data_IF_851175738801
#
_entry.id   IF_851175738801
#
_cell.length_a   1.000
_cell.length_b   1.000
_cell.length_c   1.000
_cell.angle_alpha   90.00
_cell.angle_beta   90.00
_cell.angle_gamma   90.00
#
_symmetry.space_group_name_H-M   'P 1'
#
loop_
_entity.id
_entity.type
_entity.pdbx_description
1 polymer ?
#
# COMPACT_ATOMS: atom_id res chain seq x y z
N UNK A 1 71.99 5.54 11.89
CA UNK A 1 71.13 4.89 10.89
C UNK A 1 69.96 4.72 11.89
N UNK A 2 69.02 4.24 10.58
CA UNK A 2 67.31 4.29 11.43
C UNK A 2 66.37 4.82 11.35
N UNK A 3 66.04 5.64 10.34
CA UNK A 3 65.10 5.30 9.31
C UNK A 3 63.51 5.72 10.07
N UNK A 4 63.10 7.18 9.96
CA UNK A 4 62.03 7.60 10.34
C UNK A 4 61.00 7.42 8.92
N UNK A 5 59.88 6.81 8.52
CA UNK A 5 59.50 6.32 7.76
C UNK A 5 57.82 6.54 8.31
N UNK A 6 56.91 7.99 7.63
CA UNK A 6 55.64 7.82 7.49
C UNK A 6 55.56 7.29 6.09
N UNK A 7 54.18 6.94 6.41
CA UNK A 7 53.03 5.99 6.04
C UNK A 7 52.42 7.05 5.11
N UNK A 8 52.54 7.69 4.04
CA UNK A 8 51.87 8.23 3.10
C UNK A 8 50.24 7.37 2.98
N UNK A 9 48.95 7.62 3.61
CA UNK A 9 47.83 6.83 2.77
C UNK A 9 47.75 7.48 1.49
N UNK A 10 47.43 6.54 0.85
CA UNK A 10 46.93 6.69 -0.54
C UNK A 10 45.27 7.10 -0.39
N UNK A 11 44.81 7.99 -0.78
CA UNK A 11 43.43 8.16 -0.64
C UNK A 11 42.79 7.05 -1.89
N UNK A 12 42.30 6.20 -1.55
CA UNK A 12 41.26 5.14 -2.25
C UNK A 12 39.80 5.35 -1.74
N UNK A 13 39.13 6.79 -1.33
CA UNK A 13 37.70 6.46 -1.00
C UNK A 13 36.70 7.24 -1.74
N UNK A 14 36.88 6.61 -3.41
CA UNK A 14 35.73 7.13 -3.92
C UNK A 14 34.83 5.71 -4.72
N UNK A 15 35.75 4.96 -5.05
CA UNK A 15 35.92 3.14 -5.97
C UNK A 15 35.00 2.25 -4.79
N UNK A 16 35.05 2.67 -2.94
CA UNK A 16 34.46 1.57 -1.96
C UNK A 16 33.62 2.26 -1.67
N UNK A 17 32.98 3.50 -1.62
CA UNK A 17 31.69 3.97 -1.57
C UNK A 17 30.95 4.02 -2.46
N UNK A 18 31.16 3.67 -3.87
CA UNK A 18 30.06 2.72 -4.87
C UNK A 18 29.88 1.68 -4.56
N UNK A 19 31.05 0.85 -4.07
CA UNK A 19 30.53 -0.29 -3.95
C UNK A 19 29.87 -0.71 -3.02
N UNK A 20 29.77 -0.19 -1.56
CA UNK A 20 28.72 -0.91 -0.88
C UNK A 20 27.35 -0.20 -0.69
N UNK A 21 27.46 1.39 -1.47
CA UNK A 21 26.01 1.78 -1.97
C UNK A 21 25.22 0.31 -2.88
N UNK A 22 26.18 -0.01 -3.61
CA UNK A 22 25.28 -1.12 -4.76
C UNK A 22 25.45 -2.29 -3.88
N UNK A 23 26.25 -2.87 -2.99
CA UNK A 23 25.76 -4.16 -1.82
C UNK A 23 24.45 -3.79 -1.13
N UNK A 24 23.95 -2.34 -0.69
CA UNK A 24 23.43 -2.29 0.37
C UNK A 24 22.08 -2.37 -0.67
N UNK A 25 21.97 -1.41 -1.86
CA UNK A 25 20.89 -1.13 -2.63
C UNK A 25 20.12 -2.30 -3.28
N UNK A 26 21.30 -3.85 -3.35
CA UNK A 26 20.61 -4.75 -3.80
C UNK A 26 20.50 -5.96 -2.60
N UNK A 27 21.14 -6.04 -1.86
CA UNK A 27 20.27 -6.07 -0.68
C UNK A 27 18.75 -6.52 -0.04
N UNK A 28 18.44 -4.43 -0.13
CA UNK A 28 17.42 -4.29 0.54
C UNK A 28 16.52 -5.05 -0.53
N UNK A 29 16.73 -4.63 -2.12
CA UNK A 29 15.70 -5.62 -3.06
C UNK A 29 15.44 -6.73 -3.08
N UNK A 30 16.46 -7.60 -2.82
CA UNK A 30 16.66 -8.84 -2.56
C UNK A 30 15.72 -9.14 -1.45
N UNK A 31 15.41 -8.55 -0.07
CA UNK A 31 14.86 -8.61 1.24
C UNK A 31 13.70 -8.56 1.19
N UNK A 32 12.44 -8.07 0.26
CA UNK A 32 11.80 -7.42 -0.08
C UNK A 32 11.10 -8.44 -0.87
N UNK A 33 11.57 -9.03 -1.76
CA UNK A 33 11.36 -10.27 -3.09
C UNK A 33 11.32 -11.48 -2.67
N UNK A 34 12.14 -11.39 -1.07
CA UNK A 34 12.26 -13.16 -0.64
C UNK A 34 10.78 -13.12 0.75
N UNK A 35 10.54 -11.88 1.20
CA UNK A 35 9.89 -11.29 2.16
C UNK A 35 8.53 -12.10 1.03
N UNK A 36 7.75 -11.12 -0.06
CA UNK A 36 7.09 -11.46 -0.72
C UNK A 36 7.11 -13.00 -1.25
N UNK A 37 7.55 -13.70 -1.70
CA UNK A 37 7.98 -14.98 -1.73
C UNK A 37 7.41 -15.92 -0.94
N UNK A 38 8.04 -15.47 0.78
CA UNK A 38 7.55 -16.65 2.06
C UNK A 38 6.41 -16.31 2.50
N UNK A 39 5.75 -15.06 1.83
CA UNK A 39 4.41 -14.46 2.61
C UNK A 39 3.63 -15.27 1.71
N UNK A 40 3.55 -15.63 -0.20
CA UNK A 40 2.85 -16.39 -1.02
C UNK A 40 2.76 -17.78 -0.78
N UNK A 41 4.47 -18.78 0.05
CA UNK A 41 4.12 -19.86 0.38
C UNK A 41 3.48 -20.06 2.02
N UNK A 42 3.21 -19.34 2.64
CA UNK A 42 2.61 -19.41 3.70
C UNK A 42 1.07 -19.14 3.49
N UNK A 43 0.65 -18.94 2.14
CA UNK A 43 -1.01 -19.21 2.25
C UNK A 43 -1.62 -17.73 2.61
N UNK A 44 -0.80 -16.88 2.54
CA UNK A 44 -1.50 -15.01 2.60
C UNK A 44 -1.02 -14.86 1.76
N UNK A 45 -2.56 -14.82 1.26
CA UNK A 45 -2.50 -13.65 0.11
C UNK A 45 -2.76 -12.20 -0.12
N UNK A 46 -1.69 -11.69 0.52
CA UNK A 46 -1.26 -10.30 0.59
C UNK A 46 -1.64 -9.59 -1.04
N UNK A 47 -3.02 -8.44 -1.18
CA UNK A 47 -2.32 -7.25 -1.65
C UNK A 47 -2.03 -6.12 -1.74
N UNK A 48 -1.74 -5.67 -3.08
CA UNK A 48 -1.55 -4.03 -2.76
C UNK A 48 -2.72 -3.19 -3.27
N UNK A 49 -2.71 -1.98 -2.73
CA UNK A 49 -4.40 -1.18 -2.68
C UNK A 49 -3.39 0.11 -3.14
N UNK A 50 -4.55 1.03 -3.53
CA UNK A 50 -4.25 2.67 -3.80
C UNK A 50 -4.12 3.32 -2.19
N UNK A 51 -3.54 3.74 -2.21
CA UNK A 51 -3.87 4.77 -1.03
C UNK A 51 -3.94 5.90 -0.86
N UNK A 52 -5.36 6.83 -1.12
CA UNK A 52 -5.48 8.18 -1.59
C UNK A 52 -6.33 8.99 -0.87
N UNK A 53 -6.29 9.95 -1.04
CA UNK A 53 -7.28 10.86 -0.39
C UNK A 53 -7.92 11.99 -1.19
N UNK A 54 -9.35 12.22 -2.01
CA UNK A 54 -9.40 13.53 -2.96
C UNK A 54 -10.85 13.63 -1.85
N UNK A 55 -11.04 15.08 -2.18
CA UNK A 55 -11.73 15.90 -1.29
C UNK A 55 -12.52 16.74 -2.73
N UNK A 56 -13.41 17.56 -2.66
CA UNK A 56 -14.45 18.12 -3.13
C UNK A 56 -13.33 19.09 -4.33
N UNK A 57 -12.32 19.54 -3.72
CA UNK A 57 -11.04 20.40 -4.73
C UNK A 57 -10.36 19.71 -6.12
N UNK A 58 -10.45 18.23 -5.89
CA UNK A 58 -9.65 17.19 -6.61
C UNK A 58 -8.05 16.78 -6.14
N UNK A 59 -8.09 17.62 -4.93
CA UNK A 59 -6.99 17.91 -4.37
C UNK A 59 -6.41 16.66 -3.83
N UNK A 60 -5.58 16.15 -4.37
CA UNK A 60 -5.14 14.80 -3.74
C UNK A 60 -3.82 14.61 -2.30
N UNK A 61 -4.15 15.13 -1.03
CA UNK A 61 -3.78 15.32 0.02
C UNK A 61 -2.90 14.09 0.04
N UNK A 62 -2.77 12.79 -0.23
CA UNK A 62 -2.12 11.40 0.26
C UNK A 62 -2.12 10.98 -1.58
N UNK A 63 -1.42 10.10 -2.04
CA UNK A 63 -1.48 9.29 -3.23
C UNK A 63 -0.29 8.38 -3.06
N UNK A 64 0.02 6.75 -3.03
CA UNK A 64 0.79 5.89 -3.21
C UNK A 64 0.18 4.56 -3.75
N UNK A 65 0.80 3.60 -3.72
CA UNK A 65 0.56 1.72 -3.83
C UNK A 65 1.38 1.92 -2.73
N UNK A 66 -0.05 1.31 -2.01
CA UNK A 66 0.22 0.36 -0.66
C UNK A 66 0.65 -1.21 -0.99
N UNK A 67 1.89 -2.16 -0.71
CA UNK A 67 1.96 -3.47 -0.84
C UNK A 67 1.35 -4.26 1.04
N UNK A 68 1.14 -5.54 0.82
CA UNK A 68 1.15 -6.41 2.28
C UNK A 68 -0.07 -6.10 2.59
N UNK A 69 -1.26 -5.38 2.08
CA UNK A 69 -2.68 -5.37 2.71
C UNK A 69 -3.54 -6.55 2.19
N UNK A 70 -4.22 -7.46 3.84
CA UNK A 70 -5.55 -8.38 3.82
C UNK A 70 -6.46 -7.82 2.54
N UNK A 71 -7.13 -6.56 2.36
CA UNK A 71 -7.81 -5.78 1.93
C UNK A 71 -7.89 -4.52 1.14
N UNK A 72 -8.19 -3.89 0.19
CA UNK A 72 -8.65 -2.76 -0.18
C UNK A 72 -9.71 -1.92 -0.30
N UNK A 73 -9.90 -0.61 0.48
CA UNK A 73 -11.55 -0.25 0.58
C UNK A 73 -11.36 0.97 -0.20
N UNK A 74 -12.36 1.40 -0.83
CA UNK A 74 -12.71 2.42 -1.57
C UNK A 74 -14.40 3.12 -0.50
N UNK A 75 -14.38 4.11 -0.21
CA UNK A 75 -14.67 4.81 0.47
C UNK A 75 -15.13 6.27 -0.30
N UNK A 76 -16.50 6.35 -0.92
CA UNK A 76 -17.37 7.38 -1.37
C UNK A 76 -18.36 8.29 -1.32
N UNK A 77 -18.44 9.11 -1.07
CA UNK A 77 -19.40 10.16 -0.36
C UNK A 77 -20.32 10.20 -1.52
N UNK A 78 -21.65 10.02 -1.12
CA UNK A 78 -22.93 10.21 -2.18
C UNK A 78 -23.61 11.34 -2.37
N UNK A 79 -23.07 12.29 -1.20
CA UNK A 79 -23.20 13.82 -1.48
C UNK A 79 -22.75 14.21 -2.63
N UNK A 80 -23.86 15.31 -3.66
CA UNK A 80 -23.02 15.70 -4.56
C UNK A 80 -22.12 16.91 -4.27
N UNK A 81 -22.55 17.68 -3.19
CA UNK A 81 -21.91 19.17 -2.31
C UNK A 81 -20.02 18.70 -1.42
N UNK A 82 -20.26 17.46 -1.66
CA UNK A 82 -19.07 16.97 -0.28
C UNK A 82 -18.39 15.81 -1.03
N UNK A 83 -17.98 16.01 -2.44
CA UNK A 83 -17.11 14.79 -2.67
C UNK A 83 -16.17 14.31 -1.96
N UNK A 84 -16.27 13.18 -1.92
CA UNK A 84 -15.22 12.87 -0.75
C UNK A 84 -14.50 11.18 -1.10
N UNK A 85 -13.53 11.26 -1.99
CA UNK A 85 -13.30 9.62 -2.37
C UNK A 85 -12.07 9.20 -1.29
N UNK A 86 -11.82 8.33 -0.58
CA UNK A 86 -11.13 7.92 -0.16
C UNK A 86 -10.58 6.47 -0.35
N UNK A 87 -9.31 6.08 -0.32
CA UNK A 87 -8.82 4.58 -0.98
C UNK A 87 -7.71 4.37 0.15
N UNK A 88 -7.82 3.31 0.47
CA UNK A 88 -6.95 2.34 1.88
C UNK A 88 -6.83 1.03 1.56
N UNK A 89 -5.18 0.83 2.04
CA UNK A 89 -5.04 -0.29 2.86
C UNK A 89 -5.17 -0.39 3.83
N UNK A 90 -6.57 -1.66 4.53
CA UNK A 90 -6.50 -1.92 5.46
C UNK A 90 -7.00 -3.63 5.58
N UNK A 91 -6.47 -4.01 7.54
CA UNK A 91 -6.43 -5.12 7.76
C UNK A 91 -7.76 -6.03 7.75
N UNK A 92 -7.65 -7.13 8.24
CA UNK A 92 -8.82 -7.81 8.02
C UNK A 92 -9.78 -7.83 9.40
N UNK A 93 -9.33 -7.10 10.82
CA UNK A 93 -10.62 -6.74 11.71
C UNK A 93 -10.77 -5.98 11.70
N UNK A 94 -10.57 -4.58 10.67
CA UNK A 94 -11.04 -3.68 10.12
C UNK A 94 -12.15 -3.45 9.30
N UNK A 95 -12.08 -4.18 8.82
CA UNK A 95 -13.33 -5.01 7.25
C UNK A 95 -13.98 -5.71 8.34
N UNK A 96 -13.91 -6.70 9.01
CA UNK A 96 -15.30 -7.64 10.01
C UNK A 96 -15.95 -6.43 10.94
N UNK A 97 -14.81 -5.37 11.60
CA UNK A 97 -15.39 -4.11 12.13
C UNK A 97 -16.69 -3.25 11.69
N UNK A 98 -16.56 -3.33 10.37
CA UNK A 98 -17.31 -2.57 9.68
C UNK A 98 -18.91 -3.12 9.12
N UNK A 99 -17.82 -4.45 8.46
CA UNK A 99 -18.88 -5.10 7.68
C UNK A 99 -19.70 -6.43 8.55
N UNK A 100 -19.48 -6.18 9.34
CA UNK A 100 -19.58 -7.39 10.37
C UNK A 100 -18.99 -8.93 9.70
N UNK A 101 -19.74 -9.89 9.10
CA UNK A 101 -19.44 -11.29 8.26
C UNK A 101 -19.49 -10.82 7.08
N UNK A 102 -18.22 -11.33 6.84
CA UNK A 102 -17.90 -11.10 5.05
C UNK A 102 -17.82 -12.71 4.29
N UNK A 103 -19.21 -12.50 3.26
CA UNK A 103 -18.76 -13.85 2.76
C UNK A 103 -18.78 -13.58 1.63
N UNK A 104 -16.60 -13.64 0.95
CA UNK A 104 -16.41 -13.25 -0.94
C UNK A 104 -15.19 -12.43 -0.89
N UNK A 105 -14.84 -12.04 -1.52
CA UNK A 105 -13.95 -11.09 -1.74
C UNK A 105 -14.15 -9.45 -2.11
N UNK A 106 -15.48 -9.51 -2.00
CA UNK A 106 -15.96 -7.65 -2.52
C UNK A 106 -16.99 -7.59 -1.98
N UNK A 107 -17.07 -6.48 -0.73
CA UNK A 107 -18.26 -6.56 0.16
C UNK A 107 -18.46 -4.72 0.10
N UNK A 108 -19.38 -4.24 -0.22
CA UNK A 108 -20.20 -3.23 -0.50
C UNK A 108 -21.53 -2.66 0.63
N UNK A 109 -21.02 -1.85 1.16
CA UNK A 109 -21.92 -1.37 2.45
C UNK A 109 -22.37 0.50 2.01
N UNK A 110 -23.76 0.96 2.29
CA UNK A 110 -24.07 2.71 2.58
C UNK A 110 -24.12 2.76 3.72
N UNK A 111 -23.20 3.51 4.60
CA UNK A 111 -23.45 4.34 5.63
C UNK A 111 -22.50 5.52 5.94
N UNK A 112 -22.25 5.80 7.19
CA UNK A 112 -21.70 7.38 7.34
C UNK A 112 -20.28 7.26 7.82
N UNK A 113 -19.45 7.82 6.46
CA UNK A 113 -17.84 7.79 6.97
C UNK A 113 -17.71 9.21 7.53
N UNK A 114 -17.23 9.24 8.60
CA UNK A 114 -16.98 11.15 9.39
C UNK A 114 -18.05 11.56 9.30
N UNK A 115 -18.91 11.37 9.59
CA UNK A 115 -20.39 12.03 9.08
C UNK A 115 -20.86 12.47 7.84
N UNK A 116 -20.42 11.94 6.99
CA UNK A 116 -20.46 12.13 5.25
C UNK A 116 -21.46 10.68 5.02
N UNK A 117 -22.66 11.08 4.40
CA UNK A 117 -23.59 9.57 3.95
C UNK A 117 -22.43 9.18 2.78
N UNK A 118 -22.23 7.85 2.75
CA UNK A 118 -20.66 7.43 1.68
C UNK A 118 -21.27 6.03 1.26
N UNK A 119 -20.90 5.64 0.67
CA UNK A 119 -21.05 4.11 -0.09
C UNK A 119 -19.23 3.43 0.46
N UNK A 120 -19.23 2.63 0.70
CA UNK A 120 -17.61 1.89 1.24
C UNK A 120 -17.85 0.52 0.69
N UNK A 121 -16.48 0.21 0.02
CA UNK A 121 -16.58 -1.18 -0.83
C UNK A 121 -14.86 -1.92 -0.39
N UNK A 122 -14.99 -2.51 0.33
CA UNK A 122 -13.65 -3.78 0.32
C UNK A 122 -13.58 -5.00 -0.38
N UNK A 123 -12.73 -4.35 -0.92
CA UNK A 123 -12.26 -5.80 -1.99
C UNK A 123 -10.76 -6.50 -2.10
N UNK A 124 -10.68 -7.79 -2.23
CA UNK A 124 -9.39 -8.45 -2.22
C UNK A 124 -9.48 -9.41 -3.52
N UNK A 125 -9.69 -9.22 -4.51
CA UNK A 125 -10.11 -10.24 -5.66
C UNK A 125 -8.66 -9.63 -6.62
N UNK A 126 -8.07 -8.96 -5.87
CA UNK A 126 -6.52 -8.85 -7.38
C UNK A 126 -6.67 -7.57 -6.69
N UNK A 127 -4.98 -7.57 -6.97
CA UNK A 127 -4.25 -6.09 -6.83
C UNK A 127 -4.48 -4.84 -7.34
N UNK A 128 -4.89 -3.73 -6.56
CA UNK A 128 -5.01 -2.53 -7.13
C UNK A 128 -6.68 -2.72 -7.25
N UNK A 129 -7.22 -3.70 -6.35
CA UNK A 129 -8.82 -3.57 -6.79
C UNK A 129 -9.75 -2.56 -6.48
N UNK A 130 -9.38 -1.65 -5.31
CA UNK A 130 -9.85 -0.28 -5.09
C UNK A 130 -9.45 0.93 -6.00
N UNK A 131 -9.04 0.90 -7.31
CA UNK A 131 -8.73 2.10 -8.00
C UNK A 131 -10.20 1.89 -9.20
N UNK A 132 -10.71 0.76 -9.30
CA UNK A 132 -11.91 0.52 -9.65
C UNK A 132 -13.22 1.83 -9.16
N UNK A 133 -14.02 1.84 -10.22
CA UNK A 133 -15.34 2.72 -10.00
C UNK A 133 -15.79 1.98 -8.83
N UNK A 134 -16.91 3.06 -8.11
CA UNK A 134 -17.86 1.89 -7.15
C UNK A 134 -18.83 1.38 -7.91
N UNK A 135 -19.56 1.61 -8.67
CA UNK A 135 -20.62 0.83 -9.71
C UNK A 135 -19.71 -0.24 -9.89
N UNK A 136 -18.76 -0.70 -10.26
CA UNK A 136 -17.91 -1.61 -10.91
C UNK A 136 -18.03 -2.79 -9.92
N UNK A 137 -17.48 -2.51 -8.76
CA UNK A 137 -17.16 -2.78 -7.44
C UNK A 137 -19.03 -3.49 -6.68
N UNK A 138 -19.54 -2.74 -6.97
CA UNK A 138 -21.09 -2.57 -6.51
C UNK A 138 -21.81 -3.58 -7.05
N UNK A 139 -21.18 -3.98 -8.69
CA UNK A 139 -21.90 -4.92 -9.23
C UNK A 139 -21.09 -6.60 -9.05
N UNK A 140 -19.87 -6.98 -8.50
CA UNK A 140 -19.52 -7.67 -8.26
C UNK A 140 -19.72 -8.19 -6.51
N UNK A 141 -20.45 -7.12 -5.73
CA UNK A 141 -20.33 -7.70 -4.46
C UNK A 141 -21.02 -8.27 -4.11
N UNK A 142 -20.64 -9.23 -3.02
CA UNK A 142 -21.64 -10.67 -3.15
C UNK A 142 -21.72 -10.53 -1.24
#
# INVERSE_FOLDING_TARGET
LKTNRGAKMKRFGSFFCYFVLFCVAVSFSLNERQENLIAKNLGQSFISCVESDFDSNKNSAKSGILSRCDWCLLVESTSVDRLMIRRRCVNNSFVLAIFGRVEGNVICEHGKWSNIDSIYCACRNEDLCNQKQLDELQKVST
#
